data_IF_509137405608
#
_entry.id   IF_509137405608
#
_cell.length_a   1.000
_cell.length_b   1.000
_cell.length_c   1.000
_cell.angle_alpha   90.00
_cell.angle_beta   90.00
_cell.angle_gamma   90.00
#
_symmetry.space_group_name_H-M   'P 1'
#
loop_
_entity.id
_entity.type
_entity.pdbx_description
1 polymer ?
#
# COMPACT_ATOMS: atom_id res chain seq x y z
N UNK A 1 23.44 -4.01 -11.46
CA UNK A 1 22.87 -3.94 -10.03
C UNK A 1 21.81 -5.22 -10.37
N UNK A 2 21.64 -6.00 -9.50
CA UNK A 2 20.31 -7.10 -8.92
C UNK A 2 19.17 -5.99 -9.09
N UNK A 3 17.97 -6.30 -9.69
CA UNK A 3 17.20 -5.69 -8.91
C UNK A 3 16.24 -6.23 -8.27
N UNK A 4 16.38 -6.15 -6.83
CA UNK A 4 15.65 -6.29 -5.49
C UNK A 4 14.18 -6.44 -5.79
N UNK A 5 13.55 -7.84 -5.78
CA UNK A 5 11.79 -8.03 -6.16
C UNK A 5 11.68 -7.13 -5.06
N UNK A 6 10.27 -6.67 -5.49
CA UNK A 6 9.67 -5.82 -4.90
C UNK A 6 8.04 -6.51 -4.33
N UNK A 7 9.01 -7.10 -2.76
CA UNK A 7 7.73 -8.15 -2.49
C UNK A 7 7.03 -7.17 -0.98
N UNK A 8 5.83 -7.77 -0.14
CA UNK A 8 4.89 -7.22 0.46
C UNK A 8 6.24 -6.66 2.30
N UNK A 9 7.53 -7.86 2.35
CA UNK A 9 8.55 -7.90 3.29
C UNK A 9 8.96 -7.10 3.12
N UNK A 10 9.84 -6.45 2.12
CA UNK A 10 10.45 -5.06 2.11
C UNK A 10 9.68 -4.05 1.50
N UNK A 11 7.99 -3.84 1.84
CA UNK A 11 7.43 -2.73 1.71
C UNK A 11 8.09 -1.73 2.13
N UNK A 12 8.06 -0.28 1.42
CA UNK A 12 8.39 0.70 2.22
C UNK A 12 7.41 1.88 2.52
N UNK A 13 6.14 1.76 2.24
CA UNK A 13 5.10 2.92 1.95
C UNK A 13 3.85 1.60 3.03
N UNK A 14 2.67 2.55 3.61
CA UNK A 14 1.64 1.89 4.05
C UNK A 14 0.42 2.46 2.65
N UNK A 15 -0.38 2.39 1.67
CA UNK A 15 -1.69 2.43 1.33
C UNK A 15 -2.90 2.84 2.41
N UNK A 16 -3.63 3.73 3.17
CA UNK A 16 -4.87 3.82 3.83
C UNK A 16 -6.22 3.47 2.88
N UNK A 17 -6.84 2.59 3.56
CA UNK A 17 -7.85 2.04 2.76
C UNK A 17 -9.44 2.02 3.90
N UNK A 18 -10.06 2.04 3.36
CA UNK A 18 -11.52 1.79 3.94
C UNK A 18 -12.45 1.00 3.13
N UNK A 19 -12.87 -0.31 3.52
CA UNK A 19 -14.15 -1.02 3.25
C UNK A 19 -15.30 -0.55 3.28
N UNK A 20 -16.22 -0.01 2.75
CA UNK A 20 -17.45 0.10 2.86
C UNK A 20 -18.49 -0.94 3.29
N UNK A 21 -19.52 -1.46 4.02
CA UNK A 21 -20.21 -2.35 3.98
C UNK A 21 -21.36 -1.78 4.59
N UNK A 22 -22.14 -1.36 3.85
CA UNK A 22 -23.29 -0.14 4.34
C UNK A 22 -22.71 1.06 4.48
N UNK A 23 -23.38 1.64 5.41
CA UNK A 23 -22.91 2.54 6.66
C UNK A 23 -21.63 2.34 7.46
N UNK A 24 -21.57 0.81 7.35
CA UNK A 24 -20.47 1.07 8.13
C UNK A 24 -18.97 0.78 7.03
N UNK A 25 -18.13 0.66 8.19
CA UNK A 25 -16.55 0.35 7.24
C UNK A 25 -15.51 0.06 7.96
N UNK A 26 -14.39 -0.20 7.45
CA UNK A 26 -13.31 -0.63 8.33
C UNK A 26 -12.57 -0.25 7.32
N UNK A 27 -11.19 0.86 8.15
CA UNK A 27 -10.13 1.58 7.67
C UNK A 27 -9.23 0.29 8.23
N UNK A 28 -7.88 0.16 7.13
CA UNK A 28 -6.76 -0.86 7.19
C UNK A 28 -5.85 -0.14 6.40
N UNK A 29 -4.70 -0.64 6.76
CA UNK A 29 -3.68 -0.52 5.78
C UNK A 29 -2.86 -1.49 5.06
N UNK A 30 -3.06 -1.24 3.95
CA UNK A 30 -1.98 -2.56 3.03
C UNK A 30 -0.50 -1.86 2.80
N UNK A 31 0.77 -2.75 2.76
CA UNK A 31 1.25 -2.61 2.75
C UNK A 31 2.29 -2.50 0.79
N UNK A 32 2.65 -1.11 0.47
CA UNK A 32 2.97 -1.07 -1.12
C UNK A 32 4.14 -0.39 -1.27
N UNK A 33 4.63 -0.32 -2.54
CA UNK A 33 5.93 -0.03 -3.15
C UNK A 33 5.73 1.54 -3.90
N UNK A 34 5.84 2.73 -3.86
CA UNK A 34 5.52 3.72 -4.71
C UNK A 34 6.53 3.23 -5.86
N UNK A 35 5.60 3.11 -7.32
CA UNK A 35 6.51 3.05 -8.46
C UNK A 35 6.51 4.18 -9.49
N UNK A 36 5.55 5.42 -9.23
CA UNK A 36 5.73 6.73 -10.11
C UNK A 36 4.90 7.37 -9.60
N UNK A 37 4.99 8.73 -9.80
CA UNK A 37 4.03 9.87 -9.37
C UNK A 37 3.52 10.16 -10.66
N UNK A 38 2.10 10.48 -10.80
CA UNK A 38 1.57 10.95 -12.24
C UNK A 38 1.84 12.05 -12.53
N UNK A 39 1.42 12.66 -13.30
CA UNK A 39 1.03 14.23 -14.21
C UNK A 39 -0.13 14.78 -13.27
N UNK A 40 -1.08 13.83 -12.97
CA UNK A 40 -2.15 14.50 -11.81
C UNK A 40 -2.10 14.51 -10.84
N UNK A 41 -0.74 14.05 -10.17
CA UNK A 41 -1.00 14.06 -8.90
C UNK A 41 -0.86 12.50 -8.33
N UNK A 42 -1.51 11.65 -8.59
CA UNK A 42 -1.71 10.32 -7.68
C UNK A 42 -0.11 9.57 -7.97
N UNK A 43 -0.05 8.38 -6.84
CA UNK A 43 0.55 7.59 -7.25
C UNK A 43 0.31 6.01 -7.64
N UNK A 44 1.24 5.57 -8.61
CA UNK A 44 1.34 4.46 -9.41
C UNK A 44 1.85 3.54 -8.18
N UNK A 45 1.06 2.50 -7.43
CA UNK A 45 1.29 1.45 -6.50
C UNK A 45 1.66 -0.10 -6.89
N UNK A 46 2.60 -0.07 -6.24
CA UNK A 46 2.19 -1.80 -5.94
C UNK A 46 1.98 -2.24 -4.92
N UNK A 47 0.47 -3.21 -4.80
CA UNK A 47 0.07 -3.08 -3.39
C UNK A 47 -0.07 -4.59 -2.93
N UNK A 48 0.23 -5.06 -2.28
CA UNK A 48 -0.18 -6.27 -1.42
C UNK A 48 -0.98 -6.46 -0.67
N UNK A 49 -1.81 -7.57 -0.75
CA UNK A 49 -3.04 -8.41 0.15
C UNK A 49 -4.44 -8.35 -0.83
N UNK A 50 -5.16 -8.32 0.46
CA UNK A 50 -6.46 -8.37 -0.23
C UNK A 50 -7.50 -7.73 1.15
N UNK A 51 -7.79 -6.63 0.95
CA UNK A 51 -8.15 -6.00 2.02
C UNK A 51 -7.30 -5.68 3.18
N UNK A 52 -8.30 -6.03 4.38
CA UNK A 52 -7.86 -6.34 6.04
C UNK A 52 -7.70 -7.86 5.93
N UNK A 53 -7.69 -9.12 4.83
CA UNK A 53 -7.72 -10.24 5.28
C UNK A 53 -6.29 -11.06 5.36
N UNK A 54 -5.98 -11.49 6.44
CA UNK A 54 -4.59 -12.32 6.80
C UNK A 54 -4.42 -13.46 5.17
N UNK A 55 -2.58 -13.53 5.20
CA UNK A 55 -2.19 -14.68 4.85
C UNK A 55 -2.37 -14.19 3.19
N UNK A 56 -2.92 -12.93 2.64
CA UNK A 56 -3.29 -12.38 1.10
C UNK A 56 -1.98 -11.83 0.72
N UNK A 57 -0.91 -11.34 1.51
CA UNK A 57 0.19 -10.71 1.04
C UNK A 57 0.88 -11.35 -0.38
N UNK A 58 0.92 -12.55 -0.58
CA UNK A 58 0.90 -12.72 -2.29
C UNK A 58 0.13 -12.41 -3.20
N UNK A 59 -0.74 -11.78 -3.27
CA UNK A 59 -1.59 -10.98 -3.71
C UNK A 59 -1.07 -9.71 -4.50
N UNK A 60 -0.69 -9.47 -5.46
CA UNK A 60 -0.37 -8.32 -6.07
C UNK A 60 -0.98 -7.22 -7.06
N UNK A 61 -1.43 -6.02 -6.65
CA UNK A 61 -2.50 -5.49 -7.64
C UNK A 61 -1.32 -4.11 -7.59
N UNK A 62 -1.93 -3.45 -8.87
CA UNK A 62 -1.39 -2.11 -9.43
C UNK A 62 -2.92 -0.76 -8.46
N UNK A 63 -2.00 -0.18 -8.38
CA UNK A 63 -3.40 1.07 -7.82
C UNK A 63 -2.60 2.15 -8.28
N UNK A 64 -3.75 3.22 -8.40
CA UNK A 64 -3.16 4.66 -8.43
C UNK A 64 -4.25 5.82 -7.46
N UNK A 65 -3.59 6.39 -6.58
CA UNK A 65 -4.19 7.09 -5.40
C UNK A 65 -3.61 8.13 -5.20
N UNK A 66 -4.60 9.25 -5.02
CA UNK A 66 -4.00 10.03 -3.82
C UNK A 66 -2.46 10.04 -3.09
N UNK A 67 -1.55 10.89 -3.27
CA UNK A 67 -0.37 10.82 -2.68
C UNK A 67 -1.38 11.17 -0.97
N UNK A 68 -1.93 11.63 -0.33
CA UNK A 68 -2.56 12.03 1.50
C UNK A 68 -2.48 10.69 1.12
N UNK A 69 -2.95 9.65 0.87
CA UNK A 69 -3.12 8.24 1.36
C UNK A 69 -2.23 6.88 1.34
N UNK A 70 -0.93 7.33 1.34
CA UNK A 70 0.34 7.15 1.54
C UNK A 70 0.94 7.23 2.06
N UNK A 71 1.60 6.63 3.23
CA UNK A 71 2.57 7.13 4.47
C UNK A 71 3.54 6.13 4.45
N UNK A 72 4.82 6.50 5.13
CA UNK A 72 6.15 5.76 5.06
C UNK A 72 5.73 5.01 5.92
N UNK A 73 6.22 3.58 5.88
CA UNK A 73 6.53 2.46 6.86
C UNK A 73 7.92 3.41 7.59
N UNK A 74 7.82 3.69 9.00
CA UNK A 74 8.86 3.98 10.20
C UNK A 74 9.55 2.80 10.13
N UNK A 75 10.80 3.12 10.49
CA UNK A 75 12.06 2.20 10.77
C UNK A 75 11.38 1.80 12.44
N UNK A 76 11.34 0.73 13.09
CA UNK A 76 11.17 0.16 14.08
C UNK A 76 12.60 1.09 15.22
N UNK A 77 11.94 1.97 16.48
CA UNK A 77 12.67 3.17 16.92
C UNK A 77 12.36 4.64 16.76
N UNK A 78 11.79 4.68 15.43
CA UNK A 78 11.60 6.05 14.98
C UNK A 78 9.87 6.43 15.10
N UNK A 79 9.15 7.63 16.16
CA UNK A 79 7.98 7.71 16.65
C UNK A 79 7.56 8.81 15.80
#
# INVERSE_FOLDING_TARGET
MSIQELNANNATHLLQCRHAFGDNGKFYKMRCHVLKKMPDGRLKLQVYGDRYWKDTHHIVRIRYVESSRVSQIKPPGEY
#
